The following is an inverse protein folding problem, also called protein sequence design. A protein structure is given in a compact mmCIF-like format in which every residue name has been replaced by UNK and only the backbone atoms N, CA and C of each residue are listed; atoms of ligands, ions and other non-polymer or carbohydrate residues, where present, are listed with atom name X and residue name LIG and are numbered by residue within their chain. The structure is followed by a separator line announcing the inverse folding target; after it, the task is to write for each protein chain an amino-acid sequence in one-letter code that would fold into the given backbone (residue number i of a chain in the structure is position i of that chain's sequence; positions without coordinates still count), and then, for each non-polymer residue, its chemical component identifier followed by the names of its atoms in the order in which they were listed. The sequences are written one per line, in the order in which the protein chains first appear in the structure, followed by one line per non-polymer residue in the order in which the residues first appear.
data_IF_143477191305
#
_entry.id   IF_143477191305
#
_cell.length_a   1.000
_cell.length_b   1.000
_cell.length_c   1.000
_cell.angle_alpha   90.00
_cell.angle_beta   90.00
_cell.angle_gamma   90.00
#
_symmetry.space_group_name_H-M   'P 1'
#
loop_
_entity.id
_entity.type
_entity.pdbx_description
1 polymer ?
#
# COMPACT_ATOMS: atom_id res chain seq x y z
N UNK A 1 10.19 -4.60 8.72
CA UNK A 1 8.61 -5.27 8.83
C UNK A 1 9.43 -6.94 9.10
N UNK A 2 8.69 -8.02 9.94
CA UNK A 2 8.50 -9.16 9.89
C UNK A 2 9.11 -9.76 8.53
N UNK A 3 7.69 -9.52 7.45
CA UNK A 3 7.34 -10.18 6.40
C UNK A 3 8.68 -10.47 5.46
N UNK A 4 8.62 -11.07 4.50
CA UNK A 4 10.02 -11.05 4.16
C UNK A 4 9.61 -11.79 2.29
N UNK A 5 10.82 -11.41 1.39
CA UNK A 5 10.88 -12.24 -0.08
C UNK A 5 10.52 -13.76 0.01
N UNK A 6 9.72 -14.30 0.01
CA UNK A 6 9.67 -15.92 -0.44
C UNK A 6 8.05 -16.18 0.77
N UNK A 7 8.11 -15.05 1.14
CA UNK A 7 6.85 -15.59 2.13
C UNK A 7 5.34 -15.23 1.82
N UNK A 8 4.44 -16.28 2.14
CA UNK A 8 2.82 -16.15 1.91
C UNK A 8 2.34 -14.54 2.62
N UNK A 9 1.73 -13.67 1.85
CA UNK A 9 1.04 -12.92 2.48
C UNK A 9 -0.25 -13.17 3.30
N UNK A 10 -0.01 -12.37 4.64
CA UNK A 10 -0.99 -13.00 5.42
C UNK A 10 -2.48 -12.48 5.07
N UNK A 11 -3.73 -12.98 5.13
CA UNK A 11 -4.58 -12.29 5.21
C UNK A 11 -5.43 -11.69 6.07
N UNK A 12 -5.82 -10.48 5.98
CA UNK A 12 -6.85 -9.79 6.74
C UNK A 12 -7.93 -9.28 5.98
N UNK A 13 -8.96 -8.74 6.99
CA UNK A 13 -10.30 -8.16 6.66
C UNK A 13 -9.69 -6.48 6.46
N UNK A 14 -9.83 -5.25 5.58
CA UNK A 14 -9.91 -4.22 5.01
C UNK A 14 -10.80 -3.48 4.72
N UNK A 15 -11.13 -2.09 4.58
CA UNK A 15 -12.26 -1.78 4.04
C UNK A 15 -11.62 -1.14 2.47
N UNK A 16 -12.65 -1.11 1.47
CA UNK A 16 -12.78 -0.21 0.54
C UNK A 16 -14.04 0.90 0.39
N UNK A 17 -14.14 1.57 -0.10
CA UNK A 17 -15.07 2.51 -0.21
C UNK A 17 -15.97 2.16 -1.49
N UNK A 18 -17.18 1.21 -1.49
CA UNK A 18 -17.91 1.14 -3.13
C UNK A 18 -19.51 1.43 -2.55
N UNK A 19 -19.89 2.70 -2.56
CA UNK A 19 -21.07 3.58 -2.14
C UNK A 19 -21.23 3.31 -0.28
N UNK A 20 -21.06 2.35 -0.13
CA UNK A 20 -21.09 2.14 1.22
C UNK A 20 -19.26 1.31 1.42
N UNK A 21 -18.89 1.53 3.22
CA UNK A 21 -17.24 0.86 3.67
C UNK A 21 -17.93 -0.76 3.41
N UNK A 22 -17.57 -1.41 2.42
CA UNK A 22 -17.47 -3.07 2.43
C UNK A 22 -16.21 -3.64 2.65
N UNK A 23 -16.64 -4.52 3.48
CA UNK A 23 -15.35 -5.58 4.07
C UNK A 23 -14.69 -6.65 2.72
N UNK A 24 -13.43 -6.31 3.29
CA UNK A 24 -12.58 -7.56 1.69
C UNK A 24 -11.74 -7.93 2.55
N UNK A 25 -11.15 -9.28 2.22
CA UNK A 25 -10.16 -10.12 2.16
C UNK A 25 -9.03 -9.37 1.04
N UNK A 26 -7.62 -9.09 1.51
CA UNK A 26 -6.18 -9.00 1.00
C UNK A 26 -6.27 -9.74 0.36
N UNK A 27 -6.35 -11.09 0.31
CA UNK A 27 -6.17 -12.25 -0.50
C UNK A 27 -7.58 -12.83 -1.73
N UNK A 28 -8.68 -12.14 -1.07
CA UNK A 28 -9.79 -11.98 -2.53
C UNK A 28 -8.77 -11.49 -3.39
N UNK A 29 -8.41 -9.45 -3.17
CA UNK A 29 -8.38 -8.83 -3.93
C UNK A 29 -7.60 -9.29 -4.70
N UNK A 30 -6.37 -9.63 -3.69
CA UNK A 30 -5.18 -10.06 -5.28
C UNK A 30 -5.27 -10.84 -5.71
N UNK A 31 -5.90 -11.93 -5.22
CA UNK A 31 -6.05 -13.34 -5.85
C UNK A 31 -4.58 -13.83 -6.29
N UNK A 32 -4.48 -14.29 -7.63
CA UNK A 32 -3.11 -15.05 -8.27
C UNK A 32 -2.69 -13.82 -9.51
N UNK A 33 -2.81 -12.45 -9.04
CA UNK A 33 -2.11 -11.99 -10.30
C UNK A 33 -1.46 -11.20 -9.70
N UNK A 34 -0.52 -10.80 -10.49
CA UNK A 34 0.83 -10.05 -10.21
C UNK A 34 0.44 -8.18 -9.50
N UNK A 35 0.52 -8.01 -8.68
CA UNK A 35 0.53 -7.02 -8.02
C UNK A 35 0.86 -6.12 -7.19
N UNK A 36 1.52 -4.90 -7.27
CA UNK A 36 2.23 -4.02 -6.21
C UNK A 36 0.75 -3.68 -5.08
N UNK A 37 1.55 -4.40 -4.12
CA UNK A 37 0.95 -3.38 -2.82
C UNK A 37 1.96 -2.87 -1.64
N UNK A 38 1.73 -1.60 -1.71
CA UNK A 38 2.29 -0.41 -0.99
C UNK A 38 1.79 0.48 0.27
N UNK A 39 2.45 0.22 1.66
CA UNK A 39 1.84 0.82 2.29
C UNK A 39 2.40 2.03 2.81
N UNK A 40 1.84 3.16 3.64
CA UNK A 40 2.25 4.15 4.27
C UNK A 40 1.92 4.53 5.34
N UNK A 41 2.22 6.07 5.90
CA UNK A 41 2.15 6.24 7.62
C UNK A 41 0.85 6.86 7.47
N UNK A 42 0.02 7.27 6.42
CA UNK A 42 -1.46 7.74 6.42
C UNK A 42 -1.78 8.98 5.16
N UNK A 43 -3.04 8.46 4.86
CA UNK A 43 -3.54 9.21 3.97
C UNK A 43 -3.21 10.90 4.25
N UNK A 44 -3.44 11.88 3.45
CA UNK A 44 -2.85 13.29 3.69
C UNK A 44 -1.97 13.98 4.24
N UNK A 45 -1.03 12.99 4.58
CA UNK A 45 0.43 13.20 5.17
C UNK A 45 1.41 13.80 3.79
N UNK A 46 2.49 14.53 3.70
CA UNK A 46 3.12 15.41 3.09
C UNK A 46 4.16 13.93 2.62
N UNK A 47 4.77 13.20 2.82
CA UNK A 47 5.36 12.58 2.05
C UNK A 47 4.67 11.42 1.19
N UNK A 48 3.83 10.99 1.93
CA UNK A 48 2.58 9.97 1.17
C UNK A 48 1.58 10.61 -0.09
N UNK A 49 1.66 11.76 0.09
CA UNK A 49 0.71 12.85 -0.77
C UNK A 49 1.57 13.50 -2.30
N UNK A 50 2.80 13.67 -1.59
CA UNK A 50 3.66 14.62 -2.44
C UNK A 50 4.38 13.32 -3.76
N UNK A 51 4.59 12.10 -2.87
CA UNK A 51 5.81 11.13 -3.41
C UNK A 51 5.05 9.90 -4.13
N UNK A 52 4.99 9.27 -2.86
CA UNK A 52 4.18 8.22 -2.86
C UNK A 52 3.70 7.43 -3.83
N UNK A 53 2.13 8.06 -3.24
CA UNK A 53 1.17 7.66 -4.39
C UNK A 53 0.85 8.00 -6.02
N UNK A 54 1.43 9.89 -5.55
CA UNK A 54 1.46 10.11 -7.07
C UNK A 54 2.46 9.38 -8.36
N UNK A 55 3.72 8.84 -7.57
CA UNK A 55 4.78 8.19 -8.42
C UNK A 55 4.06 6.71 -8.58
N UNK A 56 3.04 6.11 -7.67
CA UNK A 56 2.33 4.87 -8.93
C UNK A 56 1.36 5.35 -9.82
N UNK A 57 0.45 6.68 -9.41
CA UNK A 57 -0.23 6.69 -10.91
C UNK A 57 0.40 7.19 -11.79
N UNK A 58 1.32 8.10 -11.87
CA UNK A 58 2.61 8.07 -12.70
C UNK A 58 3.02 6.78 -13.74
N UNK A 59 2.93 5.67 -13.03
CA UNK A 59 4.05 4.71 -13.28
C UNK A 59 3.09 3.58 -14.28
N UNK A 60 1.61 3.93 -15.02
CA UNK A 60 1.13 3.12 -15.29
C UNK A 60 1.49 2.64 -16.47
N UNK A 61 2.43 3.00 -17.48
CA UNK A 61 2.97 2.05 -18.52
C UNK A 61 3.74 1.36 -18.09
N UNK A 62 4.64 1.56 -17.25
CA UNK A 62 5.75 0.45 -16.68
C UNK A 62 5.45 -0.54 -15.83
N UNK A 63 4.49 -0.16 -15.29
CA UNK A 63 3.61 -1.24 -14.92
C UNK A 63 2.79 -2.16 -15.47
N UNK A 64 2.40 -1.62 -16.61
CA UNK A 64 2.00 -2.59 -17.77
C UNK A 64 2.99 -3.32 -18.39
N UNK A 65 4.24 -2.47 -18.89
CA UNK A 65 5.35 -4.01 -19.33
C UNK A 65 6.00 -4.18 -18.68
N UNK A 66 5.57 -4.24 -16.93
CA UNK A 66 6.03 -5.89 -16.10
C UNK A 66 5.32 -6.54 -16.23
N UNK A 67 3.97 -6.46 -16.50
CA UNK A 67 2.82 -7.50 -16.19
C UNK A 67 2.24 -7.17 -14.86
N UNK A 68 2.30 -6.11 -14.86
CA UNK A 68 1.48 -5.72 -13.07
C UNK A 68 -0.08 -5.76 -13.46
N UNK A 69 -0.91 -6.35 -12.62
CA UNK A 69 -2.15 -6.30 -13.19
C UNK A 69 -3.00 -5.49 -11.92
N UNK A 70 -2.27 -5.13 -10.75
CA UNK A 70 -3.31 -4.94 -10.08
C UNK A 70 -2.00 -3.48 -9.35
N UNK A 71 -2.58 -2.66 -8.49
CA UNK A 71 -2.03 -1.60 -7.82
C UNK A 71 -2.68 -1.41 -6.82
N UNK A 72 -1.85 -1.74 -5.22
CA UNK A 72 -2.88 -1.30 -4.02
C UNK A 72 -2.05 -0.49 -3.36
N UNK A 73 -3.27 0.33 -2.25
CA UNK A 73 -2.46 1.22 -1.79
C UNK A 73 -3.19 0.82 -0.31
N UNK A 74 -2.49 0.77 0.66
CA UNK A 74 -3.38 0.52 1.98
C UNK A 74 -2.76 1.56 3.04
N UNK A 75 -3.58 2.18 4.11
CA UNK A 75 -3.06 3.08 5.74
C UNK A 75 -3.79 2.35 6.24
N UNK A 76 -3.33 2.73 7.84
CA UNK A 76 -3.91 2.64 9.25
C UNK A 76 -5.44 3.65 9.01
N UNK A 77 -5.90 4.19 8.13
CA UNK A 77 -7.60 4.96 7.82
C UNK A 77 -8.38 4.23 7.39
N UNK A 78 -9.65 4.87 7.53
CA UNK A 78 -10.92 4.31 7.47
C UNK A 78 -11.39 4.20 5.48
N UNK A 79 -11.78 3.75 5.06
CA UNK A 79 -12.48 3.80 3.62
C UNK A 79 -12.70 4.87 3.25
N UNK A 80 -13.23 6.18 4.17
CA UNK A 80 -13.35 7.22 4.03
C UNK A 80 -12.75 8.28 3.30
N UNK A 81 -12.06 8.25 4.34
CA UNK A 81 -10.93 8.92 3.66
C UNK A 81 -9.75 8.74 3.09
N UNK A 82 -9.74 7.14 2.46
CA UNK A 82 -8.84 6.74 1.65
C UNK A 82 -9.11 6.80 0.43
N UNK A 83 -10.50 7.01 0.30
CA UNK A 83 -11.20 7.15 -1.21
C UNK A 83 -11.27 8.43 -1.56
N UNK A 84 -11.43 9.50 -0.52
CA UNK A 84 -11.12 10.96 -0.65
C UNK A 84 -10.09 11.49 -1.25
N UNK A 85 -9.09 10.72 -0.50
CA UNK A 85 -7.98 10.94 -0.61
C UNK A 85 -6.59 10.97 -2.14
N UNK A 86 -7.67 8.99 -2.57
CA UNK A 86 -7.59 8.63 -3.91
C UNK A 86 -7.99 9.87 -5.28
N UNK A 87 -9.41 10.30 -4.44
CA UNK A 87 -9.97 11.27 -5.79
C UNK A 87 -9.00 12.50 -5.69
N UNK A 88 -8.51 12.96 -4.72
CA UNK A 88 -7.49 14.22 -4.92
C UNK A 88 -6.07 14.09 -5.76
N UNK A 89 -5.70 12.93 -5.48
CA UNK A 89 -4.57 12.29 -6.54
C UNK A 89 -4.96 11.84 -7.79
N UNK A 90 -6.18 11.30 -8.03
CA UNK A 90 -6.65 11.41 -9.19
C UNK A 90 -6.48 9.63 -9.82
N UNK A 91 -6.79 8.90 -8.85
CA UNK A 91 -6.14 7.83 -9.16
C UNK A 91 -6.79 6.81 -9.28
N UNK A 92 -8.56 7.33 -9.51
CA UNK A 92 -9.32 6.71 -10.57
C UNK A 92 -9.66 5.15 -10.34
N UNK A 93 -9.06 4.32 -11.32
CA UNK A 93 -9.31 2.52 -11.68
C UNK A 93 -7.97 2.20 -11.32
N UNK A 94 -6.91 2.68 -11.28
CA UNK A 94 -5.33 2.62 -11.52
C UNK A 94 -4.63 2.26 -10.18
N UNK A 95 -5.20 2.50 -9.32
CA UNK A 95 -4.93 2.39 -7.19
C UNK A 95 -6.17 1.65 -7.16
N UNK A 96 -6.32 0.68 -6.01
CA UNK A 96 -7.18 0.33 -5.48
C UNK A 96 -6.59 0.36 -4.09
N UNK A 97 -8.02 1.76 -3.28
CA UNK A 97 -7.52 2.06 -2.25
C UNK A 97 -7.89 1.12 -0.97
N UNK A 98 -7.36 1.06 0.36
CA UNK A 98 -7.68 0.41 0.90
C UNK A 98 -7.10 0.77 2.98
N UNK A 99 -8.31 0.51 3.33
CA UNK A 99 -8.28 1.28 4.83
C UNK A 99 -8.81 0.12 5.55
N UNK A 100 -7.08 -0.13 6.25
CA UNK A 100 -6.68 -0.92 7.43
C UNK A 100 -7.35 -0.69 8.95
N UNK A 101 -8.07 -0.18 9.09
CA UNK A 101 -8.74 0.47 9.98
C UNK A 101 -8.39 0.46 11.59
N UNK A 102 -8.36 -0.76 11.68
CA UNK A 102 -7.45 -1.01 12.80
C UNK A 102 -6.26 -1.54 12.79
N UNK A 103 -5.61 -1.28 11.94
CA UNK A 103 -4.05 -1.87 12.04
C UNK A 103 -3.69 -3.69 11.68
N UNK A 104 -5.11 -4.68 11.17
CA UNK A 104 -4.46 -5.66 11.74
C UNK A 104 -3.70 -6.36 10.70
N UNK A 105 -3.67 -5.71 9.22
CA UNK A 105 -3.03 -6.61 8.10
C UNK A 105 -1.52 -5.96 8.61
N UNK A 106 -1.18 -4.62 8.65
CA UNK A 106 -0.17 -3.83 9.50
C UNK A 106 0.53 -4.86 10.31
N UNK A 107 0.19 -5.53 11.15
CA UNK A 107 0.15 -6.02 11.92
C UNK A 107 0.61 -7.38 11.70
N UNK A 108 -0.03 -7.86 10.86
CA UNK A 108 0.25 -9.24 10.46
C UNK A 108 1.78 -9.21 9.71
N UNK A 109 2.20 -8.08 9.43
CA UNK A 109 3.17 -8.39 8.37
C UNK A 109 4.38 -7.68 9.33
N UNK A 110 4.30 -7.13 10.44
CA UNK A 110 4.83 -6.60 10.95
C UNK A 110 5.21 -4.85 10.93
N UNK A 111 4.71 -4.37 10.23
CA UNK A 111 5.17 -3.18 9.69
C UNK A 111 4.22 -1.81 10.98
N UNK A 112 4.20 -2.20 12.09
CA UNK A 112 3.22 -1.42 13.14
C UNK A 112 5.06 -0.11 13.24
N UNK A 113 4.40 1.07 13.26
CA UNK A 113 5.26 2.15 13.68
C UNK A 113 4.39 3.06 14.81
N UNK A 114 4.65 3.56 15.98
CA UNK A 114 4.31 4.42 16.57
C UNK A 114 4.78 5.60 16.58
N UNK A 115 4.20 6.02 15.81
CA UNK A 115 3.72 7.64 15.40
C UNK A 115 2.58 8.58 16.81
N UNK A 116 3.16 8.32 17.76
CA UNK A 116 2.39 8.86 18.77
C UNK A 116 2.45 10.81 18.79
N UNK A 117 4.42 10.66 19.03
CA UNK A 117 4.66 11.71 18.64
C UNK A 117 4.40 13.15 17.88
N UNK A 118 3.92 12.14 17.00
CA UNK A 118 3.12 12.94 15.63
C UNK A 118 1.69 13.48 15.81
N UNK A 119 1.06 13.08 16.89
CA UNK A 119 -0.46 12.82 16.65
C UNK A 119 -1.15 11.70 15.87
N UNK A 120 -0.63 10.40 15.18
CA UNK A 120 -1.08 10.13 14.50
C UNK A 120 -0.96 8.43 14.61
N UNK A 121 -0.57 8.60 16.21
CA UNK A 121 -0.85 7.27 16.82
C UNK A 121 -0.20 5.84 15.95
N UNK A 122 -0.90 4.40 16.37
CA UNK A 122 0.37 3.50 15.60
C UNK A 122 -0.56 3.15 13.96
N UNK A 123 1.16 3.37 12.94
CA UNK A 123 0.32 3.96 12.10
C UNK A 123 1.50 2.67 10.87
N UNK A 124 1.59 2.34 9.88
CA UNK A 124 1.81 1.62 8.78
C UNK A 124 3.84 2.59 8.94
N UNK A 125 4.77 1.50 8.96
CA UNK A 125 5.78 1.73 7.86
C UNK A 125 5.63 1.96 6.76
N UNK A 126 6.16 3.03 6.09
CA UNK A 126 6.42 2.83 4.46
C UNK A 126 6.86 1.72 4.11
N UNK A 127 6.22 1.47 2.47
CA UNK A 127 7.00 -0.04 2.28
C UNK A 127 6.54 -0.09 0.57
N UNK A 128 7.24 -0.89 -0.20
CA UNK A 128 6.45 -1.71 -1.74
C UNK A 128 7.07 -3.10 -1.49
N UNK A 129 5.90 -3.41 -2.27
CA UNK A 129 6.36 -4.80 -2.36
C UNK A 129 5.36 -5.79 -3.81
N UNK A 130 6.18 -6.28 -4.52
CA UNK A 130 5.64 -7.16 -5.62
C UNK A 130 4.87 -8.43 -4.79
N UNK A 131 3.35 -8.63 -5.20
CA UNK A 131 3.06 -10.14 -4.74
C UNK A 131 2.94 -10.54 -6.18
N UNK A 132 2.83 -11.76 -6.08
CA UNK A 132 2.73 -12.92 -7.56
C UNK A 132 1.74 -14.33 -6.63
N UNK A 133 1.07 -14.64 -7.05
CA UNK A 133 0.24 -15.70 -6.43
C UNK A 133 0.14 -15.70 -5.08
N UNK A 134 0.01 -14.85 -4.29
CA UNK A 134 0.35 -14.74 -3.10
C UNK A 134 0.83 -14.80 -2.50
N UNK A 135 2.55 -14.88 -2.80
CA UNK A 135 3.86 -15.11 -2.31
C UNK A 135 4.52 -13.58 -2.87
N UNK A 136 5.12 -13.12 -1.82
CA UNK A 136 6.09 -11.93 -1.65
C UNK A 136 7.35 -12.11 -2.40
N UNK A 137 7.42 -11.28 -3.59
CA UNK A 137 8.57 -11.24 -4.43
C UNK A 137 9.57 -10.50 -4.56
N UNK A 138 9.09 -9.11 -4.02
CA UNK A 138 10.02 -8.79 -3.57
C UNK A 138 9.77 -7.33 -2.88
N UNK A 139 10.08 -6.77 -1.80
CA UNK A 139 9.88 -6.06 -0.60
C UNK A 139 10.88 -4.89 -0.59
N UNK A 140 10.60 -3.85 -0.39
CA UNK A 140 11.78 -2.45 -0.02
C UNK A 140 10.66 -1.87 1.14
N UNK A 141 11.60 -1.43 2.38
CA UNK A 141 11.06 -0.64 3.41
C UNK A 141 11.70 0.35 3.71
N UNK A 142 11.44 1.81 3.96
CA UNK A 142 12.04 3.16 3.81
C UNK A 142 12.59 2.54 5.81
N UNK A 143 13.66 3.09 6.03
CA UNK A 143 14.23 3.08 7.57
C UNK A 143 13.38 4.17 8.13
N UNK A 144 13.20 5.39 7.41
CA UNK A 144 12.55 6.86 8.14
C UNK A 144 10.80 6.87 7.19
N UNK A 145 10.00 6.66 8.26
CA UNK A 145 8.82 7.05 7.69
C UNK A 145 8.49 8.22 6.57
N UNK A 146 9.25 9.58 7.21
CA UNK A 146 9.50 10.81 6.06
C UNK A 146 9.87 10.28 4.76
N UNK A 147 10.86 9.28 4.48
CA UNK A 147 11.80 9.01 3.27
C UNK A 147 10.47 8.30 2.34
N UNK A 148 11.01 8.71 0.85
CA UNK A 148 9.94 7.10 0.17
C UNK A 148 11.52 7.53 -1.71
N UNK A 149 12.09 7.07 -0.61
CA UNK A 149 13.28 6.40 -2.00
C UNK A 149 13.44 4.93 -2.48
N UNK A 150 13.75 4.20 -1.66
CA UNK A 150 13.72 2.77 -2.28
C UNK A 150 12.37 2.27 -2.69
N UNK A 151 11.38 3.05 -1.48
CA UNK A 151 9.43 2.26 -2.06
C UNK A 151 9.18 3.17 -3.19
N UNK A 152 9.77 4.14 -3.75
CA UNK A 152 8.83 5.06 -4.84
C UNK A 152 9.07 4.17 -5.95
N UNK A 153 7.87 4.94 -6.66
CA UNK A 153 7.54 3.45 -7.92
C UNK A 153 8.87 3.49 -9.25
N UNK A 154 9.35 4.57 -9.14
CA UNK A 154 10.70 4.63 -10.59
C UNK A 154 11.78 3.70 -9.67
N UNK A 155 12.36 3.50 -8.70
CA UNK A 155 13.18 3.00 -7.96
C UNK A 155 12.68 1.53 -7.69
N UNK A 156 11.36 1.48 -7.11
CA UNK A 156 11.26 -0.13 -6.86
C UNK A 156 10.92 -1.04 -8.23
N UNK A 157 10.27 0.24 -9.56
CA UNK A 157 10.36 -0.84 -10.54
C UNK A 157 11.67 -1.12 -10.97
N UNK A 158 12.71 -0.20 -11.49
CA UNK A 158 14.00 -0.76 -11.92
C UNK A 158 14.48 -1.76 -10.81
N UNK A 159 14.06 -2.39 -10.11
CA UNK A 159 14.92 -3.50 -9.50
C UNK A 159 14.09 -4.79 -9.59
N UNK A 160 12.89 -4.78 -10.23
CA UNK A 160 11.76 -5.92 -10.57
C UNK A 160 11.74 -6.60 -12.24
#
# INVERSE_FOLDING_TARGET
MKIQKGDKLPDAKVFILDRDPKEVSIKQIIGDEKTILFGLPGAFTPTCSAKHLPGFVMATDQLKEKDIKKVICISVNDPFVMDAWGKIHNVQSKIIMLGDYNGDFTRNIGAEQNLNHRGLGIRSSRYTMLVDKGNVVKISEEEIAGKCEITAAENFLKEI
#
